data_IF_751764111780
#
_entry.id   IF_751764111780
#
_cell.length_a   1.000
_cell.length_b   1.000
_cell.length_c   1.000
_cell.angle_alpha   90.00
_cell.angle_beta   90.00
_cell.angle_gamma   90.00
#
_symmetry.space_group_name_H-M   'P 1'
#
loop_
_entity.id
_entity.type
_entity.pdbx_description
1 polymer ?
#
# COMPACT_ATOMS: atom_id res chain seq x y z
N UNK A 1 -10.90 -7.44 -6.36
CA UNK A 1 -11.51 -9.47 -6.51
C UNK A 1 -11.22 -9.37 -7.80
N UNK A 2 -11.42 -10.77 -8.24
CA UNK A 2 -10.55 -11.53 -9.15
C UNK A 2 -11.88 -11.62 -10.36
N UNK A 3 -11.17 -11.54 -11.68
CA UNK A 3 -11.91 -11.47 -13.16
C UNK A 3 -13.15 -12.24 -13.12
N UNK A 4 -12.75 -13.42 -12.72
CA UNK A 4 -13.65 -14.13 -12.96
C UNK A 4 -14.92 -14.59 -11.45
N UNK A 5 -15.27 -13.45 -10.68
CA UNK A 5 -15.82 -13.47 -9.77
C UNK A 5 -17.47 -13.42 -10.48
N UNK A 6 -18.20 -14.41 -10.11
CA UNK A 6 -20.00 -13.68 -10.64
C UNK A 6 -20.55 -13.22 -9.53
N UNK A 7 -20.67 -11.86 -9.80
CA UNK A 7 -21.85 -11.02 -9.27
C UNK A 7 -23.08 -10.63 -10.18
N UNK A 8 -24.18 -10.05 -9.07
CA UNK A 8 -25.11 -9.56 -10.13
C UNK A 8 -25.23 -8.18 -9.87
N UNK A 9 -25.43 -7.04 -10.84
CA UNK A 9 -25.33 -5.71 -10.41
C UNK A 9 -26.92 -5.11 -10.21
N UNK A 10 -26.88 -5.15 -8.75
CA UNK A 10 -28.21 -4.58 -7.81
C UNK A 10 -28.36 -2.33 -8.57
N UNK A 11 -27.68 -1.90 -8.29
CA UNK A 11 -27.50 -0.37 -9.01
C UNK A 11 -26.27 -0.25 -9.62
N UNK A 12 -26.23 0.57 -10.58
CA UNK A 12 -25.20 1.57 -11.13
C UNK A 12 -25.09 3.08 -11.00
N UNK A 13 -23.86 3.56 -9.81
CA UNK A 13 -24.05 5.13 -9.58
C UNK A 13 -23.66 5.80 -10.58
N UNK A 14 -24.09 7.04 -10.99
CA UNK A 14 -23.31 7.74 -11.82
C UNK A 14 -22.27 8.12 -11.15
N UNK A 15 -21.27 8.52 -12.17
CA UNK A 15 -19.60 8.76 -12.01
C UNK A 15 -19.68 10.24 -12.20
N UNK A 16 -19.58 11.14 -11.37
CA UNK A 16 -19.08 12.77 -10.93
C UNK A 16 -17.88 12.60 -12.02
N UNK A 17 -17.75 14.00 -12.15
CA UNK A 17 -16.44 14.57 -12.48
C UNK A 17 -14.98 14.08 -11.99
N UNK A 18 -14.97 14.07 -10.49
CA UNK A 18 -14.31 13.65 -10.01
C UNK A 18 -13.72 12.05 -10.17
N UNK A 19 -14.31 12.03 -10.23
CA UNK A 19 -14.78 9.99 -10.50
C UNK A 19 -13.77 9.74 -11.65
N UNK A 20 -14.40 10.73 -12.74
CA UNK A 20 -13.47 10.36 -13.92
C UNK A 20 -12.00 10.77 -13.79
N UNK A 21 -11.78 12.11 -13.26
CA UNK A 21 -10.42 12.22 -13.20
C UNK A 21 -9.83 11.22 -12.55
N UNK A 22 -10.13 10.38 -11.43
CA UNK A 22 -9.76 9.76 -10.59
C UNK A 22 -9.48 8.50 -11.41
N UNK A 23 -9.96 8.07 -12.44
CA UNK A 23 -9.53 7.08 -13.65
C UNK A 23 -10.93 6.17 -13.26
N UNK A 24 -11.88 6.59 -12.40
CA UNK A 24 -13.30 5.70 -12.32
C UNK A 24 -13.72 5.36 -13.34
N UNK A 25 -13.82 3.71 -13.77
CA UNK A 25 -14.92 3.42 -15.13
C UNK A 25 -16.28 3.28 -14.54
N UNK A 26 -16.43 2.52 -13.60
CA UNK A 26 -17.38 2.12 -12.84
C UNK A 26 -17.65 2.16 -11.38
N UNK A 27 -19.28 2.25 -11.22
CA UNK A 27 -19.43 2.84 -9.94
C UNK A 27 -20.19 1.87 -9.56
N UNK A 28 -20.95 0.40 -8.81
CA UNK A 28 -21.98 -0.31 -8.53
C UNK A 28 -22.17 -0.81 -7.58
N UNK A 29 -23.74 -1.06 -7.03
CA UNK A 29 -24.04 -2.06 -5.61
C UNK A 29 -24.19 -3.33 -6.22
N UNK A 30 -23.69 -4.01 -5.84
CA UNK A 30 -23.23 -5.48 -6.17
C UNK A 30 -23.91 -6.59 -5.33
N UNK A 31 -24.36 -7.71 -5.63
CA UNK A 31 -24.96 -9.21 -4.64
C UNK A 31 -23.62 -10.06 -5.35
N UNK A 32 -22.72 -10.14 -4.26
CA UNK A 32 -22.13 -11.50 -4.58
C UNK A 32 -22.52 -12.94 -4.61
N UNK A 33 -22.02 -14.28 -5.25
CA UNK A 33 -22.05 -15.47 -5.27
C UNK A 33 -23.65 -15.94 -5.92
N UNK A 34 -23.73 -15.80 -6.82
CA UNK A 34 -25.16 -15.75 -7.47
C UNK A 34 -24.87 -17.62 -8.62
N UNK A 35 -23.42 -17.61 -8.61
CA UNK A 35 -22.78 -18.72 -8.95
C UNK A 35 -23.30 -20.04 -8.04
N UNK A 36 -23.03 -20.01 -7.16
CA UNK A 36 -22.16 -21.27 -6.51
C UNK A 36 -23.50 -21.93 -5.49
N UNK A 37 -23.76 -22.53 -5.47
CA UNK A 37 -24.92 -23.60 -5.08
C UNK A 37 -24.21 -24.04 -3.62
N UNK A 38 -23.38 -24.14 -3.01
CA UNK A 38 -22.14 -24.40 -2.06
C UNK A 38 -22.03 -23.43 -1.20
N UNK A 39 -21.65 -22.74 -1.49
CA UNK A 39 -21.52 -21.38 -0.67
C UNK A 39 -22.19 -20.13 -0.26
N UNK A 40 -22.57 -19.97 0.54
CA UNK A 40 -23.25 -19.20 1.57
C UNK A 40 -23.67 -17.49 0.63
N UNK A 41 -24.52 -17.37 0.32
CA UNK A 41 -24.61 -15.87 -0.28
C UNK A 41 -24.49 -14.88 1.03
N UNK A 42 -23.32 -13.58 0.87
CA UNK A 42 -23.61 -12.88 1.40
C UNK A 42 -24.91 -12.03 1.81
N UNK A 43 -25.34 -11.98 2.84
CA UNK A 43 -26.87 -11.46 3.11
C UNK A 43 -26.61 -9.92 2.98
N UNK A 44 -25.71 -9.25 2.52
CA UNK A 44 -25.65 -7.82 2.03
C UNK A 44 -25.30 -7.02 0.84
N UNK A 45 -25.28 -6.49 0.26
CA UNK A 45 -24.71 -6.04 -0.87
C UNK A 45 -23.53 -5.19 -0.87
N UNK A 46 -22.83 -5.19 -1.69
CA UNK A 46 -20.72 -4.71 -1.54
C UNK A 46 -20.90 -3.62 -2.84
N UNK A 47 -20.42 -2.49 -2.66
CA UNK A 47 -19.78 -1.73 -3.65
C UNK A 47 -18.62 -2.26 -4.49
N UNK A 48 -18.77 -2.20 -5.88
CA UNK A 48 -17.75 -2.52 -6.79
C UNK A 48 -17.17 -1.64 -7.35
N UNK A 49 -16.33 -0.77 -7.17
CA UNK A 49 -15.79 0.10 -8.09
C UNK A 49 -14.38 -0.34 -8.75
N UNK A 50 -14.80 -0.18 -10.33
CA UNK A 50 -13.42 -0.48 -11.16
C UNK A 50 -12.68 1.10 -11.41
N UNK A 51 -11.06 0.82 -11.15
CA UNK A 51 -10.59 1.67 -11.69
C UNK A 51 -9.73 1.47 -12.73
N UNK A 52 -9.13 2.33 -13.80
CA UNK A 52 -8.63 1.84 -14.63
C UNK A 52 -6.75 2.15 -13.96
N UNK A 53 -5.84 1.67 -14.34
CA UNK A 53 -4.98 1.19 -13.84
C UNK A 53 -3.59 1.51 -14.78
N UNK A 54 -2.80 1.28 -15.13
CA UNK A 54 -1.24 1.15 -15.51
C UNK A 54 -0.99 -0.07 -15.67
N UNK A 55 -0.88 -1.11 -16.32
CA UNK A 55 -0.83 -2.51 -15.77
C UNK A 55 1.34 -2.54 -15.05
N UNK A 56 1.19 -3.49 -14.02
CA UNK A 56 2.64 -3.57 -13.82
C UNK A 56 3.41 -4.49 -14.27
N UNK A 57 3.94 -3.64 -15.54
CA UNK A 57 4.94 -4.67 -16.16
C UNK A 57 6.16 -4.85 -15.49
N UNK A 58 6.43 -6.14 -14.28
CA UNK A 58 7.48 -6.67 -14.10
C UNK A 58 8.83 -6.81 -14.84
N UNK A 59 9.66 -6.15 -14.77
CA UNK A 59 10.66 -6.37 -15.46
C UNK A 59 11.76 -7.98 -15.12
N UNK A 60 11.59 -8.94 -15.96
CA UNK A 60 12.45 -9.67 -16.54
C UNK A 60 11.89 -10.99 -15.11
N UNK A 61 12.04 -12.36 -15.69
CA UNK A 61 12.08 -13.54 -15.71
C UNK A 61 11.19 -14.65 -14.64
N UNK A 62 9.90 -14.43 -14.88
CA UNK A 62 9.05 -15.68 -14.91
C UNK A 62 7.68 -15.29 -16.43
N UNK A 63 7.87 -15.95 -17.47
CA UNK A 63 6.78 -16.31 -18.18
C UNK A 63 6.04 -17.70 -17.53
N UNK A 64 5.27 -17.17 -16.15
CA UNK A 64 4.31 -17.94 -15.30
C UNK A 64 3.12 -17.05 -15.38
N UNK A 65 2.49 -17.17 -16.05
CA UNK A 65 1.50 -16.27 -16.53
C UNK A 65 1.17 -15.36 -15.40
N UNK A 66 1.09 -13.98 -15.41
CA UNK A 66 0.82 -13.09 -14.18
C UNK A 66 -1.31 -12.81 -14.03
N UNK A 67 -0.95 -14.20 -12.99
CA UNK A 67 -2.53 -14.27 -12.49
C UNK A 67 -3.29 -12.77 -11.49
N UNK A 68 -2.52 -11.97 -11.66
CA UNK A 68 -2.45 -10.99 -10.67
C UNK A 68 -4.07 -9.71 -11.09
N UNK A 69 -4.22 -9.49 -9.43
CA UNK A 69 -5.70 -8.80 -9.88
C UNK A 69 -5.82 -7.39 -10.83
N UNK A 70 -4.27 -6.69 -11.07
CA UNK A 70 -4.06 -5.99 -12.27
C UNK A 70 -3.62 -6.61 -14.10
N UNK A 71 -3.48 -7.51 -14.11
CA UNK A 71 -3.07 -8.03 -15.21
C UNK A 71 -3.55 -7.84 -16.38
N UNK A 72 -5.35 -7.10 -16.37
CA UNK A 72 -5.54 -6.61 -17.86
C UNK A 72 -6.09 -5.03 -17.60
N UNK A 73 -5.09 -4.48 -16.65
CA UNK A 73 -5.29 -3.00 -16.61
C UNK A 73 -6.76 -2.65 -15.41
N UNK A 74 -7.34 -3.43 -15.06
CA UNK A 74 -8.35 -2.95 -14.44
C UNK A 74 -8.33 -3.32 -12.76
N UNK A 75 -8.10 -2.58 -11.95
CA UNK A 75 -8.51 -2.50 -10.52
C UNK A 75 -9.87 -2.59 -10.40
N UNK A 76 -10.19 -4.09 -9.53
CA UNK A 76 -11.75 -3.95 -8.90
C UNK A 76 -11.98 -3.85 -7.66
N UNK A 77 -12.17 -2.89 -7.10
CA UNK A 77 -12.47 -2.59 -5.37
C UNK A 77 -13.33 -2.98 -5.37
N UNK A 78 -13.91 -3.92 -4.28
CA UNK A 78 -15.12 -4.25 -3.50
C UNK A 78 -14.90 -3.79 -2.14
N UNK A 79 -16.00 -3.08 -1.54
CA UNK A 79 -15.99 -2.74 -0.17
C UNK A 79 -17.18 -2.63 0.23
N UNK A 80 -17.59 -2.39 1.37
CA UNK A 80 -18.78 -1.99 2.27
C UNK A 80 -18.91 -0.33 2.39
N UNK A 81 -18.08 0.38 1.91
CA UNK A 81 -17.94 1.56 1.94
C UNK A 81 -19.28 2.16 0.97
N UNK A 82 -20.32 2.06 1.15
CA UNK A 82 -21.38 2.58 0.38
C UNK A 82 -21.53 4.00 0.31
N UNK A 83 -21.36 5.34 1.04
CA UNK A 83 -21.38 6.31 1.32
C UNK A 83 -20.19 6.93 0.60
N UNK A 84 -19.55 6.81 0.56
CA UNK A 84 -17.73 7.79 0.50
C UNK A 84 -17.81 7.23 -1.14
N UNK A 85 -17.21 8.76 -1.43
CA UNK A 85 -17.17 8.70 -3.07
C UNK A 85 -16.13 7.94 -3.89
N UNK A 86 -16.33 7.73 -4.72
CA UNK A 86 -15.89 6.52 -5.80
C UNK A 86 -14.18 6.87 -5.67
N UNK A 87 -14.08 7.82 -6.29
CA UNK A 87 -12.71 8.88 -6.27
C UNK A 87 -11.52 8.24 -4.77
N UNK A 88 -12.78 8.68 -3.88
CA UNK A 88 -11.96 8.14 -2.53
C UNK A 88 -11.49 6.60 -2.15
N UNK A 89 -12.54 5.73 -2.26
CA UNK A 89 -12.30 4.90 -2.37
C UNK A 89 -11.19 4.32 -3.41
N UNK A 90 -10.78 4.84 -4.55
CA UNK A 90 -9.46 4.50 -5.31
C UNK A 90 -8.16 5.01 -4.65
N UNK A 91 -8.44 6.54 -3.75
CA UNK A 91 -7.36 6.86 -3.38
C UNK A 91 -7.04 6.40 -1.92
N UNK A 92 -7.79 6.09 -1.57
CA UNK A 92 -7.79 4.86 -0.29
C UNK A 92 -6.77 3.38 -0.46
N UNK A 93 -7.22 2.98 -2.08
CA UNK A 93 -6.23 1.93 -2.11
C UNK A 93 -5.15 2.01 -2.71
N UNK A 94 -4.92 3.44 -3.36
CA UNK A 94 -3.34 3.70 -4.09
C UNK A 94 -3.04 3.73 -2.44
N UNK A 95 -2.94 4.13 -1.77
CA UNK A 95 -2.32 4.56 -0.14
C UNK A 95 -1.93 3.03 0.64
N UNK A 96 -3.08 2.28 -0.06
CA UNK A 96 -3.19 0.71 0.81
C UNK A 96 -1.62 0.16 0.87
N UNK A 97 -0.80 -0.05 0.02
CA UNK A 97 0.44 -0.36 -0.32
C UNK A 97 1.50 0.39 0.54
N UNK A 98 1.56 1.92 0.75
CA UNK A 98 2.29 2.28 1.77
C UNK A 98 2.08 2.02 3.58
N UNK A 99 0.94 1.83 3.41
CA UNK A 99 0.56 0.85 4.85
C UNK A 99 1.48 -0.26 4.98
N UNK A 100 1.21 -1.23 3.70
CA UNK A 100 2.18 -2.17 4.00
C UNK A 100 3.59 -2.33 4.04
N UNK A 101 4.26 -0.97 2.93
CA UNK A 101 5.72 -0.92 3.34
C UNK A 101 5.95 0.18 4.78
N UNK A 102 5.20 0.51 5.36
CA UNK A 102 5.30 1.18 6.62
C UNK A 102 5.07 -0.19 7.98
N UNK A 103 4.30 -0.83 7.37
CA UNK A 103 4.52 -1.69 8.86
C UNK A 103 5.86 -2.80 8.49
N UNK A 104 5.77 -3.47 7.08
CA UNK A 104 7.61 -4.00 7.00
C UNK A 104 8.54 -3.34 7.26
N UNK A 105 8.47 -1.77 7.33
CA UNK A 105 9.81 -1.14 8.12
C UNK A 105 10.15 -1.39 9.63
N UNK A 106 8.54 -0.79 9.69
CA UNK A 106 8.44 -1.07 11.54
C UNK A 106 8.43 -2.31 12.04
N UNK A 107 8.62 -3.41 11.04
CA UNK A 107 8.66 -4.80 11.93
C UNK A 107 10.27 -4.69 11.79
N UNK A 108 11.22 -4.81 10.06
CA UNK A 108 12.03 -5.23 9.87
C UNK A 108 13.21 -4.09 10.43
N UNK A 109 13.15 -3.03 10.13
CA UNK A 109 14.45 -2.14 10.27
C UNK A 109 14.33 -1.59 11.69
N UNK A 110 13.38 -1.48 12.83
CA UNK A 110 13.36 -0.79 13.80
C UNK A 110 13.29 -1.98 14.99
N UNK A 111 13.42 -3.31 14.50
CA UNK A 111 13.19 -4.84 15.19
C UNK A 111 12.17 -4.46 16.22
N UNK A 112 11.37 -4.17 15.88
CA UNK A 112 9.61 -4.36 16.18
C UNK A 112 9.09 -5.79 15.64
N UNK A 113 9.89 -6.30 15.41
CA UNK A 113 9.58 -8.45 15.27
C UNK A 113 9.62 -8.72 16.69
N UNK A 114 10.12 -8.30 17.68
CA UNK A 114 10.24 -9.17 19.25
C UNK A 114 9.60 -7.79 19.98
N UNK A 115 8.52 -7.67 21.22
CA UNK A 115 7.93 -7.20 21.74
C UNK A 115 9.29 -6.97 23.02
N UNK A 116 9.51 -5.66 23.46
CA UNK A 116 10.40 -5.66 24.29
C UNK A 116 9.76 -5.81 25.84
N UNK A 117 8.54 -5.43 25.97
CA UNK A 117 7.68 -5.70 26.93
C UNK A 117 5.89 -6.59 26.28
N UNK A 118 5.74 -7.26 27.67
CA UNK A 118 4.36 -8.06 27.47
C UNK A 118 3.48 -6.55 28.21
N UNK A 119 3.67 -5.78 28.74
CA UNK A 119 2.63 -4.98 29.28
C UNK A 119 2.57 -3.86 28.48
N UNK A 120 1.18 -3.56 28.37
CA UNK A 120 0.46 -2.91 26.88
C UNK A 120 1.31 -1.76 26.66
N UNK A 121 1.28 -0.71 27.52
CA UNK A 121 2.23 0.45 27.68
C UNK A 121 3.47 0.44 27.50
N UNK A 122 4.12 -0.93 27.48
CA UNK A 122 5.32 -1.41 27.18
C UNK A 122 5.52 -1.02 25.61
N UNK A 123 4.13 -1.87 25.04
CA UNK A 123 4.32 -2.11 23.67
C UNK A 123 3.56 -1.03 23.02
N UNK A 124 2.90 0.03 23.59
CA UNK A 124 2.37 1.77 23.25
C UNK A 124 4.04 2.48 23.07
N UNK A 125 4.75 2.37 24.00
CA UNK A 125 6.01 3.24 23.77
C UNK A 125 6.63 3.07 22.79
N UNK A 126 7.01 1.15 22.20
CA UNK A 126 7.53 0.48 21.27
C UNK A 126 7.01 1.20 20.33
N UNK A 127 6.35 0.77 19.47
CA UNK A 127 5.23 1.35 18.55
C UNK A 127 5.61 3.00 18.03
N UNK A 128 5.29 3.72 19.34
CA UNK A 128 5.82 5.27 19.39
C UNK A 128 6.93 5.47 19.36
N UNK A 129 7.62 5.00 19.85
CA UNK A 129 9.17 5.32 19.21
C UNK A 129 9.97 4.70 17.76
N UNK A 130 9.54 3.87 17.80
CA UNK A 130 9.45 3.21 16.55
C UNK A 130 8.62 3.96 15.28
N UNK A 131 7.75 4.73 15.33
CA UNK A 131 7.15 5.56 14.42
C UNK A 131 7.80 7.00 14.39
N UNK A 132 8.10 7.30 15.74
CA UNK A 132 8.89 8.70 15.64
C UNK A 132 10.62 8.39 15.19
N UNK A 133 10.83 7.32 15.32
CA UNK A 133 12.14 7.22 14.54
C UNK A 133 11.80 7.09 12.83
N UNK A 134 11.15 6.54 12.85
CA UNK A 134 10.58 6.44 10.99
C UNK A 134 10.22 7.69 10.49
N UNK A 135 9.26 8.65 11.34
CA UNK A 135 9.33 10.07 10.82
C UNK A 135 10.63 10.92 10.92
N UNK A 136 11.33 10.75 12.10
CA UNK A 136 12.79 12.10 12.01
C UNK A 136 13.76 11.06 10.58
N UNK A 137 13.65 9.48 10.58
CA UNK A 137 14.93 9.13 9.03
C UNK A 137 14.16 9.63 8.08
N UNK A 138 12.55 9.95 7.58
CA UNK A 138 12.30 10.63 6.62
C UNK A 138 12.53 11.90 6.34
N UNK A 139 12.34 12.59 7.47
CA UNK A 139 12.87 13.96 7.63
C UNK A 139 13.88 14.63 7.46
N UNK A 140 15.07 13.87 7.80
CA UNK A 140 16.20 14.05 7.89
C UNK A 140 16.62 13.90 6.00
N UNK A 141 16.33 12.42 5.73
CA UNK A 141 16.77 12.16 4.92
C UNK A 141 16.23 12.70 3.28
N UNK A 142 14.94 13.09 3.16
CA UNK A 142 13.62 13.28 2.45
C UNK A 142 13.13 12.41 1.73
N UNK A 143 13.39 10.81 2.12
CA UNK A 143 13.26 9.93 1.66
C UNK A 143 12.44 9.08 2.65
N UNK A 144 11.35 8.44 1.87
CA UNK A 144 10.80 6.85 2.65
C UNK A 144 12.00 6.39 3.63
N UNK A 145 12.15 5.42 5.04
CA UNK A 145 12.94 5.10 5.23
C UNK A 145 13.50 3.68 4.37
N UNK A 146 14.61 3.15 4.03
CA UNK A 146 14.76 2.30 3.10
C UNK A 146 15.54 1.41 4.23
N UNK A 147 15.79 0.24 3.81
CA UNK A 147 16.50 -0.60 4.72
C UNK A 147 17.96 -0.30 5.01
N UNK A 148 19.12 0.16 3.55
CA UNK A 148 19.97 0.64 3.29
C UNK A 148 20.06 1.77 4.42
N UNK A 149 19.33 3.12 4.56
CA UNK A 149 19.22 3.98 5.22
C UNK A 149 19.28 3.67 6.91
N UNK A 150 18.48 2.76 7.14
CA UNK A 150 18.66 2.55 8.13
C UNK A 150 19.42 1.81 8.63
N UNK A 151 20.17 0.50 7.83
CA UNK A 151 21.75 0.05 8.53
C UNK A 151 22.45 1.03 8.51
N UNK A 152 22.70 2.32 7.71
CA UNK A 152 23.61 2.99 7.68
C UNK A 152 23.53 3.72 8.90
N UNK A 153 22.65 4.24 9.23
CA UNK A 153 22.35 5.08 10.42
C UNK A 153 22.51 3.82 11.84
N UNK A 154 22.60 2.73 12.18
CA UNK A 154 22.76 1.76 12.44
C UNK A 154 24.20 1.89 12.52
N UNK A 155 24.81 1.74 11.66
CA UNK A 155 26.77 1.31 11.48
C UNK A 155 27.14 2.73 12.13
N UNK A 156 26.63 3.67 11.88
CA UNK A 156 27.03 5.19 12.42
C UNK A 156 26.85 5.14 14.28
N UNK A 157 25.50 4.69 14.51
CA UNK A 157 25.33 4.94 16.32
C UNK A 157 26.01 3.53 16.73
N UNK A 158 26.38 2.36 15.63
CA UNK A 158 27.71 1.65 16.67
C UNK A 158 28.92 2.14 16.42
N UNK A 159 29.56 3.40 15.82
CA UNK A 159 30.97 3.21 15.65
C UNK A 159 31.52 2.64 14.68
N UNK A 160 30.98 2.19 13.39
CA UNK A 160 31.26 1.21 12.27
C UNK A 160 31.19 1.82 10.98
N UNK A 161 30.78 3.17 11.00
CA UNK A 161 30.74 4.38 10.27
C UNK A 161 31.05 5.70 10.59
N UNK A 162 31.55 6.08 9.73
CA UNK A 162 31.72 8.08 10.33
C UNK A 162 30.69 9.04 9.78
N UNK A 163 30.95 9.98 10.52
CA UNK A 163 29.46 10.81 9.62
C UNK A 163 29.73 11.47 8.48
N UNK A 164 31.24 11.35 7.65
CA UNK A 164 31.15 12.12 6.76
C UNK A 164 30.28 11.12 5.77
N UNK A 165 30.85 9.12 5.94
CA UNK A 165 30.51 7.84 5.13
C UNK A 165 28.63 7.58 5.78
N UNK A 166 28.35 8.75 6.81
CA UNK A 166 26.52 8.68 6.46
C UNK A 166 26.00 9.80 5.71
N UNK A 167 26.71 11.20 5.79
CA UNK A 167 26.24 12.37 5.36
C UNK A 167 26.49 11.79 3.57
N UNK A 168 27.76 11.25 2.98
CA UNK A 168 27.77 11.11 1.55
C UNK A 168 26.58 9.86 0.98
N UNK A 169 26.18 8.57 1.98
CA UNK A 169 25.13 7.95 1.52
C UNK A 169 23.55 8.14 1.39
N UNK A 170 23.55 9.26 2.57
CA UNK A 170 22.60 9.90 2.66
C UNK A 170 21.89 10.85 0.91
N UNK A 171 22.60 11.83 0.38
CA UNK A 171 23.38 12.63 -0.10
C UNK A 171 23.17 11.85 -1.43
N UNK A 172 23.62 10.82 -1.47
CA UNK A 172 23.37 10.11 -3.11
C UNK A 172 21.77 9.40 -3.11
N UNK A 173 21.43 8.68 -2.03
CA UNK A 173 19.97 8.75 -1.99
C UNK A 173 18.92 9.63 -2.60
N UNK A 174 18.82 10.86 -1.87
CA UNK A 174 18.74 12.12 -2.55
C UNK A 174 18.80 12.41 -3.91
N UNK A 175 19.79 12.60 -4.18
CA UNK A 175 20.40 12.24 -5.76
C UNK A 175 19.63 11.39 -7.04
N UNK A 176 19.47 10.51 -6.15
CA UNK A 176 18.63 9.07 -7.27
C UNK A 176 17.61 9.09 -7.37
N UNK A 177 16.76 9.60 -6.50
CA UNK A 177 15.31 10.12 -5.99
C UNK A 177 14.67 11.31 -6.69
N UNK A 178 15.85 12.38 -7.08
CA UNK A 178 15.58 13.84 -7.84
C UNK A 178 16.06 12.94 -9.49
N UNK A 179 16.65 11.95 -9.35
CA UNK A 179 16.70 11.53 -11.10
C UNK A 179 15.72 10.90 -11.52
N UNK A 180 14.87 9.97 -10.38
CA UNK A 180 13.61 8.87 -11.16
C UNK A 180 12.88 9.88 -10.86
N UNK A 181 12.41 11.14 -10.78
CA UNK A 181 11.38 11.82 -10.15
C UNK A 181 10.93 12.69 -12.01
N UNK A 182 12.47 12.97 -12.70
CA UNK A 182 12.42 13.05 -13.89
C UNK A 182 11.48 12.27 -15.26
#
# INVERSE_FOLDING_TARGET
MRDNSVYEVLEDKPLTEADRAANVLSDQIVSLGQGSKKSGRPDHSIRLVIVKIKPHVSPGKYQGGSSGVDSDGFLRLATDLLDVPAEIIALLYHYRWTIEIFLRTFKHLLGCRHLLSHNHNGIKIQAYCAIIACLLISLWTGHKPTKRASEMICYYLMGWADEATLTAHITKLRQHDAATKR
#
